data_IF_197440006210
#
_entry.id   IF_197440006210
#
_cell.length_a   1.000
_cell.length_b   1.000
_cell.length_c   1.000
_cell.angle_alpha   90.00
_cell.angle_beta   90.00
_cell.angle_gamma   90.00
#
_symmetry.space_group_name_H-M   'P 1'
#
loop_
_entity.id
_entity.type
_entity.pdbx_description
1 polymer ?
#
# COMPACT_ATOMS: atom_id res chain seq x y z
N UNK A 1 -9.32 -0.19 -7.16
CA UNK A 1 -8.33 0.33 -7.90
C UNK A 1 -7.18 -0.58 -7.96
N UNK A 2 -6.14 -0.24 -9.10
CA UNK A 2 -5.30 -0.82 -9.51
C UNK A 2 -3.66 -0.02 -8.84
N UNK A 3 -2.88 -1.37 -8.46
CA UNK A 3 -1.71 -0.83 -7.68
C UNK A 3 -0.97 -1.94 -8.23
N UNK A 4 0.70 -1.14 -8.93
CA UNK A 4 1.66 -2.56 -8.91
C UNK A 4 2.32 -2.78 -7.88
N UNK A 5 2.23 -3.69 -7.20
CA UNK A 5 2.91 -4.71 -6.45
C UNK A 5 3.90 -4.59 -5.68
N UNK A 6 4.80 -3.83 -6.71
CA UNK A 6 6.11 -2.88 -6.27
C UNK A 6 5.61 -1.61 -5.73
N UNK A 7 5.25 -0.87 -5.56
CA UNK A 7 4.49 0.23 -4.49
C UNK A 7 4.20 -0.05 -3.49
N UNK A 8 3.06 -0.94 -3.71
CA UNK A 8 2.97 -1.70 -2.37
C UNK A 8 4.42 -2.23 -1.41
N UNK A 9 5.33 -3.25 -1.95
CA UNK A 9 6.34 -3.25 -1.68
C UNK A 9 6.98 -2.33 -0.83
N UNK A 10 7.64 -1.37 -1.39
CA UNK A 10 8.52 0.25 -1.25
C UNK A 10 7.56 0.44 -0.24
N UNK A 11 6.09 0.71 -0.23
CA UNK A 11 5.04 1.48 0.57
C UNK A 11 5.55 1.11 1.77
N UNK A 12 5.26 -0.61 2.20
CA UNK A 12 6.12 -1.02 2.96
C UNK A 12 7.16 -1.46 3.92
N UNK A 13 8.51 -1.64 2.71
CA UNK A 13 9.45 -1.23 3.23
C UNK A 13 9.56 0.18 3.51
N UNK A 14 9.13 1.29 3.48
CA UNK A 14 9.61 2.56 4.09
C UNK A 14 8.77 3.21 5.08
N UNK A 15 7.89 2.00 5.89
CA UNK A 15 7.45 1.66 6.84
C UNK A 15 8.65 1.06 7.72
N UNK A 16 8.92 0.24 7.55
CA UNK A 16 9.66 -0.81 8.08
C UNK A 16 9.12 -1.80 8.44
N UNK A 17 8.24 -1.94 7.70
CA UNK A 17 7.12 -3.51 7.58
C UNK A 17 7.90 -4.27 6.54
N UNK A 18 9.27 -4.89 6.72
CA UNK A 18 10.04 -5.52 6.49
C UNK A 18 9.28 -7.01 5.54
N UNK A 19 8.96 -7.61 6.76
CA UNK A 19 8.47 -9.02 7.12
C UNK A 19 7.06 -9.14 5.64
N UNK A 20 6.14 -7.66 6.34
CA UNK A 20 5.31 -8.03 5.14
C UNK A 20 5.49 -7.58 3.56
N UNK A 21 6.40 -6.64 3.60
CA UNK A 21 6.98 -6.58 2.15
C UNK A 21 7.16 -7.61 1.48
N UNK A 22 8.33 -8.70 2.07
CA UNK A 22 8.96 -10.35 1.81
C UNK A 22 7.23 -11.01 1.32
N UNK A 23 6.19 -10.80 2.53
CA UNK A 23 4.92 -11.86 2.23
C UNK A 23 4.14 -11.23 1.02
N UNK A 24 4.10 -9.91 0.93
CA UNK A 24 3.45 -9.50 0.05
C UNK A 24 4.44 -9.58 -1.70
N UNK A 25 5.40 -9.64 -1.56
CA UNK A 25 5.96 -10.11 -3.23
C UNK A 25 5.52 -11.52 -3.96
N UNK A 26 5.34 -12.66 -2.31
CA UNK A 26 4.96 -13.93 -2.98
C UNK A 26 3.66 -14.18 -2.87
N UNK A 27 2.49 -13.47 -2.31
CA UNK A 27 1.50 -13.48 -1.88
C UNK A 27 0.22 -12.77 -3.12
N UNK A 28 0.83 -11.21 -3.29
CA UNK A 28 0.27 -10.37 -4.33
C UNK A 28 0.40 -10.65 -5.66
N UNK A 29 -0.25 -10.35 -6.47
CA UNK A 29 -0.24 -10.42 -7.93
C UNK A 29 0.38 -9.14 -8.52
N UNK A 30 1.09 -9.21 -9.72
CA UNK A 30 1.73 -8.32 -10.01
C UNK A 30 0.58 -6.67 -10.16
N UNK A 31 -0.40 -6.97 -10.35
CA UNK A 31 -1.44 -5.80 -10.34
C UNK A 31 -2.61 -5.98 -9.15
N UNK A 32 -2.18 -5.47 -7.70
CA UNK A 32 -3.37 -5.61 -7.51
C UNK A 32 -4.45 -4.78 -7.08
N UNK A 33 -5.47 -5.10 -7.64
CA UNK A 33 -6.89 -4.45 -7.53
C UNK A 33 -7.55 -4.43 -5.49
N UNK A 34 -7.50 -3.24 -4.94
CA UNK A 34 -7.68 -2.58 -3.95
C UNK A 34 -9.05 -3.11 -3.60
N UNK A 35 -9.94 -3.71 -4.30
CA UNK A 35 -11.48 -3.41 -4.17
C UNK A 35 -11.43 -5.20 -4.24
N UNK A 36 -11.12 -6.29 -5.19
CA UNK A 36 -10.87 -7.22 -5.03
C UNK A 36 -9.81 -8.14 -4.53
N UNK A 37 -8.45 -7.85 -3.69
CA UNK A 37 -7.57 -8.09 -3.25
C UNK A 37 -7.51 -7.53 -1.74
N UNK A 38 -8.80 -6.46 -1.14
CA UNK A 38 -9.01 -6.25 0.26
C UNK A 38 -8.79 -7.21 0.98
N UNK A 39 -8.92 -8.38 0.86
CA UNK A 39 -8.48 -9.83 1.75
C UNK A 39 -6.93 -9.72 2.01
N UNK A 40 -6.45 -10.01 0.84
CA UNK A 40 -4.89 -10.06 0.80
C UNK A 40 -4.14 -8.95 1.52
N UNK A 41 -4.82 -7.68 1.50
CA UNK A 41 -4.08 -6.33 1.83
C UNK A 41 -4.43 -6.41 2.94
N UNK A 42 -5.54 -7.09 3.45
CA UNK A 42 -5.44 -6.60 5.31
C UNK A 42 -5.06 -7.90 5.76
N UNK A 43 -4.66 -8.84 5.24
CA UNK A 43 -3.55 -10.04 5.66
C UNK A 43 -2.25 -9.33 6.15
N UNK A 44 -1.47 -8.60 5.05
CA UNK A 44 -0.53 -7.56 5.61
C UNK A 44 -0.42 -6.50 5.94
N UNK A 45 -1.44 -6.42 6.52
CA UNK A 45 -1.94 -4.90 7.37
C UNK A 45 -2.45 -3.61 6.76
N UNK A 46 -2.80 -4.11 5.16
CA UNK A 46 -2.78 -2.45 4.90
C UNK A 46 -4.28 -2.25 3.97
N UNK A 47 -4.80 -1.12 4.47
CA UNK A 47 -5.95 -0.82 4.51
C UNK A 47 -5.57 -0.35 2.78
N UNK A 48 -6.55 -0.42 2.17
CA UNK A 48 -7.18 -0.14 0.55
C UNK A 48 -7.58 1.36 0.91
N UNK A 49 -7.95 2.10 2.01
CA UNK A 49 -8.23 3.29 2.25
C UNK A 49 -6.68 4.05 2.28
N UNK A 50 -6.01 3.22 3.25
CA UNK A 50 -4.47 3.95 3.33
C UNK A 50 -3.61 4.44 2.10
N UNK A 51 -3.89 3.33 1.28
CA UNK A 51 -3.16 3.31 -0.15
C UNK A 51 -3.76 4.71 -1.11
N UNK A 52 -5.02 5.12 -1.10
CA UNK A 52 -5.39 5.57 -1.75
C UNK A 52 -4.89 7.12 -1.18
N UNK A 53 -4.28 7.47 0.24
CA UNK A 53 -3.95 8.37 0.89
C UNK A 53 -2.52 8.65 0.40
N UNK A 54 -1.73 7.66 0.79
CA UNK A 54 -0.16 7.59 0.82
C UNK A 54 0.38 7.33 -0.76
N UNK A 55 -0.30 6.87 -1.37
CA UNK A 55 0.51 6.84 -3.08
C UNK A 55 0.72 7.93 -3.18
N UNK A 56 1.37 8.74 -4.25
CA UNK A 56 1.92 9.53 -4.59
C UNK A 56 0.70 9.92 -6.04
N UNK A 57 -0.05 11.05 -5.48
CA UNK A 57 -1.52 11.43 -6.28
C UNK A 57 -2.48 11.12 -5.70
N UNK A 58 -2.55 10.43 -4.84
CA UNK A 58 -3.52 10.19 -3.59
C UNK A 58 -3.59 11.43 -2.58
N UNK A 59 -4.85 11.70 -2.01
CA UNK A 59 -5.43 12.88 -1.28
C UNK A 59 -4.28 13.02 -0.08
N UNK A 60 -3.52 12.16 0.24
CA UNK A 60 -2.55 12.41 1.65
C UNK A 60 -1.76 12.98 1.72
N UNK A 61 -0.95 13.43 0.34
CA UNK A 61 0.28 14.66 0.56
C UNK A 61 -0.26 15.64 0.55
N UNK A 62 -1.71 15.69 0.45
CA UNK A 62 -2.24 17.36 0.61
C UNK A 62 -2.24 17.96 1.75
N UNK A 63 -2.57 16.58 2.58
CA UNK A 63 -2.90 16.56 3.86
C UNK A 63 -1.81 16.47 5.37
N UNK A 64 -0.95 15.94 5.11
CA UNK A 64 0.12 15.63 5.89
C UNK A 64 1.32 16.81 5.89
N UNK A 65 1.13 17.65 4.98
CA UNK A 65 2.29 18.65 4.64
C UNK A 65 1.76 20.05 5.67
N UNK A 66 1.09 20.60 5.88
CA UNK A 66 0.79 21.34 6.79
C UNK A 66 0.78 21.40 8.49
N UNK A 67 1.97 20.92 8.47
CA UNK A 67 2.11 20.92 10.16
C UNK A 67 3.73 21.29 10.86
N UNK A 68 4.03 22.78 10.98
CA UNK A 68 5.21 23.36 11.20
C UNK A 68 6.16 23.55 10.81
#
# INVERSE_FOLDING_TARGET
MNIDKSQIIDLLKSQGNHDQASQAESELPDTVDTDQHAGLLDKLGINAQDLIGKLPGGLGDKLGGLGL
#
